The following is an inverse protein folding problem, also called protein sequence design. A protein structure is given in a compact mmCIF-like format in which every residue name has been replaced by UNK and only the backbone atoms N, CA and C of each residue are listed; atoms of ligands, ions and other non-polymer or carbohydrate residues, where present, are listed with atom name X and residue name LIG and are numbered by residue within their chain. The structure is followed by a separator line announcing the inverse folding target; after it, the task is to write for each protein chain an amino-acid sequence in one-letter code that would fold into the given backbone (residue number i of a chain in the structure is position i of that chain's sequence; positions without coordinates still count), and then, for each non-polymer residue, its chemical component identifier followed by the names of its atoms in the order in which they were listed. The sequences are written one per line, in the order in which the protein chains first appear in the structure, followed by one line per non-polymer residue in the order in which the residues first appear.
data_IF_974256372114
#
_entry.id   IF_974256372114
#
_cell.length_a   1.000
_cell.length_b   1.000
_cell.length_c   1.000
_cell.angle_alpha   90.00
_cell.angle_beta   90.00
_cell.angle_gamma   90.00
#
_symmetry.space_group_name_H-M   'P 1'
#
loop_
_entity.id
_entity.type
_entity.pdbx_description
1 polymer ?
#
# COMPACT_ATOMS: atom_id res chain seq x y z
N UNK A 1 3.10 6.56 14.95
CA UNK A 1 3.31 5.58 13.96
C UNK A 1 4.75 6.34 12.89
N UNK A 2 5.71 5.18 12.79
CA UNK A 2 6.83 5.64 11.85
C UNK A 2 6.60 4.87 10.44
N UNK A 3 7.55 4.83 9.78
CA UNK A 3 7.69 3.93 8.50
C UNK A 3 8.70 3.50 8.15
N UNK A 4 8.72 2.20 7.94
CA UNK A 4 10.19 1.48 7.43
C UNK A 4 9.98 0.38 6.62
N UNK A 5 11.11 0.10 6.10
CA UNK A 5 10.38 -1.56 5.19
C UNK A 5 10.25 -2.46 5.81
N UNK A 6 9.72 -3.28 5.25
CA UNK A 6 8.78 -4.53 5.64
C UNK A 6 10.24 -5.46 5.59
N UNK A 7 10.60 -6.30 6.93
CA UNK A 7 10.91 -7.18 7.30
C UNK A 7 10.13 -9.17 7.22
N UNK A 8 10.78 -9.98 6.38
CA UNK A 8 9.91 -11.45 6.38
C UNK A 8 9.08 -11.88 8.28
N UNK A 9 9.78 -11.14 9.11
CA UNK A 9 8.72 -11.19 10.47
C UNK A 9 7.12 -9.86 10.37
N UNK A 10 7.48 -9.44 9.52
CA UNK A 10 6.30 -8.70 9.50
C UNK A 10 5.23 -9.39 8.44
N UNK A 11 4.80 -10.39 8.02
CA UNK A 11 4.60 -10.94 7.26
C UNK A 11 3.32 -11.60 7.65
N UNK A 12 3.64 -12.08 9.07
CA UNK A 12 2.34 -12.54 10.22
C UNK A 12 1.19 -11.50 10.12
N UNK A 13 1.75 -10.30 10.56
CA UNK A 13 0.84 -9.03 11.08
C UNK A 13 0.01 -8.69 9.71
N UNK A 14 0.93 -8.59 8.52
CA UNK A 14 0.59 -8.47 6.73
C UNK A 14 -0.83 -9.56 6.23
N UNK A 15 -0.45 -10.62 6.95
CA UNK A 15 -1.48 -11.60 6.55
C UNK A 15 -2.69 -10.96 7.61
N UNK A 16 -2.70 -11.22 8.37
CA UNK A 16 -3.85 -10.60 9.46
C UNK A 16 -4.28 -9.72 8.63
N UNK A 17 -4.01 -8.17 8.31
CA UNK A 17 -4.54 -7.17 7.36
C UNK A 17 -5.50 -7.63 6.22
N UNK A 18 -4.93 -8.58 5.16
CA UNK A 18 -5.10 -8.49 4.00
C UNK A 18 -6.04 -10.28 4.40
N UNK A 19 -6.13 -10.37 5.43
CA UNK A 19 -7.21 -11.95 5.89
C UNK A 19 -6.53 -13.22 4.67
N UNK A 20 -4.96 -13.22 4.10
CA UNK A 20 -4.40 -13.95 2.88
C UNK A 20 -3.36 -14.81 4.18
N UNK A 21 -3.03 -15.92 3.69
CA UNK A 21 -2.03 -17.21 4.34
C UNK A 21 -0.72 -16.42 4.47
N UNK A 22 0.00 -16.19 5.67
CA UNK A 22 1.40 -15.57 5.69
C UNK A 22 2.25 -16.26 4.46
N UNK A 23 2.67 -17.59 4.30
CA UNK A 23 3.47 -17.74 3.33
C UNK A 23 3.09 -17.30 2.19
N UNK A 24 2.09 -16.38 1.39
CA UNK A 24 1.95 -15.68 0.62
C UNK A 24 2.39 -14.22 0.52
N UNK A 25 1.92 -13.74 1.98
CA UNK A 25 2.41 -12.59 2.42
C UNK A 25 3.96 -11.79 2.27
N UNK A 26 4.75 -13.17 2.58
CA UNK A 26 6.27 -13.13 2.95
C UNK A 26 6.59 -13.34 1.43
N UNK A 27 5.96 -14.07 0.31
CA UNK A 27 6.39 -13.64 -1.37
C UNK A 27 6.61 -12.11 -1.23
N UNK A 28 5.25 -11.56 -0.53
CA UNK A 28 5.41 -9.87 -1.42
C UNK A 28 6.40 -9.07 -1.05
N UNK A 29 7.03 -9.61 0.83
CA UNK A 29 8.43 -8.65 1.65
C UNK A 29 9.57 -9.32 0.30
N UNK A 30 9.67 -10.32 -0.52
CA UNK A 30 10.62 -10.67 -1.36
C UNK A 30 10.52 -10.46 -2.74
N UNK A 31 9.20 -10.27 -3.54
CA UNK A 31 9.40 -9.79 -4.62
C UNK A 31 9.32 -8.39 -5.31
N UNK A 32 9.10 -7.79 -3.92
CA UNK A 32 8.30 -6.23 -4.20
C UNK A 32 9.29 -4.94 -3.35
N UNK A 33 9.20 -4.08 -3.37
CA UNK A 33 9.40 -3.21 -2.42
C UNK A 33 8.15 -3.10 -1.49
N UNK A 34 8.67 -3.40 -0.76
CA UNK A 34 7.08 -3.04 0.88
C UNK A 34 7.37 -2.51 2.11
N UNK A 35 6.93 -1.57 2.21
CA UNK A 35 6.64 -0.66 3.33
C UNK A 35 6.00 -0.85 4.51
N UNK A 36 5.85 -0.63 5.60
CA UNK A 36 5.24 -0.95 6.77
C UNK A 36 4.92 0.15 7.49
N UNK A 37 3.61 0.41 8.09
CA UNK A 37 3.68 1.50 9.05
C UNK A 37 3.21 0.73 10.21
N UNK A 38 4.18 1.60 11.49
CA UNK A 38 4.08 1.06 12.33
C UNK A 38 4.00 1.51 13.38
N UNK A 39 3.15 1.23 14.62
CA UNK A 39 2.86 1.33 16.11
C UNK A 39 4.03 2.46 16.44
N UNK A 40 4.10 3.86 17.42
CA UNK A 40 5.35 4.11 18.00
C UNK A 40 5.67 3.83 19.50
N UNK A 41 6.57 3.30 19.85
CA UNK A 41 6.30 2.52 20.94
C UNK A 41 5.30 3.65 22.49
N UNK A 42 5.47 4.98 21.89
CA UNK A 42 4.21 5.62 23.40
C UNK A 42 2.82 5.25 23.08
N UNK A 43 2.44 4.78 22.11
CA UNK A 43 1.17 4.66 21.28
C UNK A 43 0.81 3.44 22.57
N UNK A 44 -0.35 3.83 23.21
CA UNK A 44 -1.09 3.26 24.67
C UNK A 44 -1.84 2.15 23.86
N UNK A 45 -2.10 1.41 23.13
CA UNK A 45 -2.45 0.66 22.11
C UNK A 45 -1.32 -0.52 22.69
N UNK A 46 -2.35 -1.47 23.76
CA UNK A 46 -1.73 -2.42 24.22
C UNK A 46 -2.03 -4.02 23.37
N UNK A 47 -1.49 -3.71 21.99
CA UNK A 47 -1.96 -4.64 20.81
C UNK A 47 -0.76 -4.72 20.65
N UNK A 48 -0.18 -6.43 20.49
CA UNK A 48 0.74 -7.18 20.28
C UNK A 48 1.03 -7.01 18.68
N UNK A 49 0.50 -6.51 17.58
CA UNK A 49 0.17 -6.08 16.54
C UNK A 49 0.74 -4.86 16.24
N UNK A 50 2.18 -4.68 16.20
CA UNK A 50 3.06 -3.16 15.63
C UNK A 50 2.70 -2.72 13.97
N UNK A 51 2.07 -3.51 13.64
CA UNK A 51 1.87 -3.31 11.53
C UNK A 51 0.57 -2.52 11.57
N UNK A 52 0.42 -1.17 11.35
CA UNK A 52 -0.93 -0.55 11.22
C UNK A 52 -1.28 -0.42 9.95
N UNK A 53 -0.55 -0.55 8.83
CA UNK A 53 -0.75 -0.87 7.63
C UNK A 53 0.39 -1.21 6.82
N UNK A 54 0.45 -1.42 5.38
CA UNK A 54 1.51 -2.09 4.08
C UNK A 54 1.20 -1.45 2.95
N UNK A 55 2.49 -0.72 2.33
CA UNK A 55 1.94 -0.53 0.97
C UNK A 55 3.00 -1.43 0.26
N UNK A 56 2.65 -2.07 -1.01
CA UNK A 56 3.61 -2.70 -1.60
C UNK A 56 3.85 -2.18 -2.96
N UNK A 57 5.01 -2.25 -3.68
CA UNK A 57 5.03 -1.30 -5.25
C UNK A 57 6.17 -1.37 -5.78
N UNK A 58 5.94 -1.80 -7.33
CA UNK A 58 7.04 -1.66 -7.77
C UNK A 58 7.23 -1.22 -9.45
N UNK A 59 8.82 -1.05 -9.94
CA UNK A 59 9.08 0.20 -11.19
C UNK A 59 9.13 -0.77 -11.75
N UNK A 60 8.11 -0.46 -13.01
CA UNK A 60 8.11 -1.17 -14.75
C UNK A 60 7.83 0.04 -15.34
N UNK A 61 8.19 0.05 -16.75
CA UNK A 61 8.19 0.63 -17.66
C UNK A 61 8.02 2.47 -16.94
N UNK A 62 8.92 3.44 -16.55
CA UNK A 62 8.77 4.54 -16.46
C UNK A 62 7.54 4.99 -15.37
N UNK A 63 6.65 3.91 -14.66
CA UNK A 63 5.63 3.47 -13.72
C UNK A 63 5.54 3.04 -12.62
N UNK A 64 5.40 3.36 -11.00
CA UNK A 64 5.37 2.79 -10.12
C UNK A 64 4.55 2.20 -9.76
N UNK A 65 3.77 0.69 -9.88
CA UNK A 65 2.79 0.68 -9.50
C UNK A 65 2.40 0.27 -8.21
N UNK A 66 1.93 1.11 -7.69
CA UNK A 66 1.17 0.40 -6.09
C UNK A 66 -0.02 -0.67 -6.50
N UNK A 67 1.01 -2.10 -5.90
CA UNK A 67 0.18 -3.60 -6.14
C UNK A 67 -0.68 -3.61 -4.86
N UNK A 68 -0.66 -2.94 -3.82
CA UNK A 68 -0.98 -3.73 -3.08
C UNK A 68 -1.20 -2.40 -1.44
N UNK A 69 -2.25 -1.69 -0.96
CA UNK A 69 -2.18 -1.15 0.24
C UNK A 69 -3.60 -1.61 1.41
N UNK A 70 -2.61 -1.87 2.51
CA UNK A 70 -3.74 -2.13 3.36
C UNK A 70 -3.38 -1.21 4.60
N UNK A 71 -4.46 -1.22 5.80
CA UNK A 71 -4.53 -0.59 6.97
C UNK A 71 -5.62 0.60 7.11
N UNK A 72 -5.20 1.29 8.15
CA UNK A 72 -6.17 2.72 8.53
C UNK A 72 -6.10 3.60 7.17
N UNK A 73 -6.75 4.20 7.38
CA UNK A 73 -6.94 5.65 6.29
C UNK A 73 -5.56 6.21 6.46
N UNK A 74 -5.41 6.55 8.01
CA UNK A 74 -4.36 7.08 8.49
C UNK A 74 -2.91 6.62 7.79
N UNK A 75 -2.81 5.05 8.52
CA UNK A 75 -1.50 4.57 7.40
C UNK A 75 -1.07 4.58 6.30
N UNK A 76 -2.56 4.29 5.47
CA UNK A 76 -2.34 4.17 4.02
C UNK A 76 -2.01 5.97 3.81
N UNK A 77 -2.76 6.57 4.02
CA UNK A 77 -2.08 8.36 3.60
C UNK A 77 -0.63 8.17 4.05
N UNK A 78 0.01 7.78 4.88
CA UNK A 78 1.49 7.86 5.00
C UNK A 78 1.98 7.25 4.24
N UNK A 79 1.77 5.87 4.03
CA UNK A 79 2.19 5.23 3.29
C UNK A 79 2.40 5.50 1.60
N UNK A 80 1.43 5.60 1.16
CA UNK A 80 1.67 6.58 -0.29
C UNK A 80 2.79 7.38 -0.67
N UNK A 81 3.39 8.10 0.83
CA UNK A 81 4.18 8.99 0.82
C UNK A 81 5.63 8.17 0.23
N UNK A 82 5.99 7.15 0.64
CA UNK A 82 7.28 6.44 -0.52
C UNK A 82 7.02 5.99 -1.90
N UNK A 83 6.33 5.67 -2.38
CA UNK A 83 5.68 5.23 -3.69
C UNK A 83 5.97 6.44 -4.38
N UNK A 84 5.22 7.31 -3.85
CA UNK A 84 5.65 9.44 -4.38
C UNK A 84 6.87 9.45 -4.28
N UNK A 85 7.98 9.61 -3.38
CA UNK A 85 9.01 9.82 -3.11
C UNK A 85 10.06 9.61 -4.45
N UNK A 86 9.83 8.05 -4.23
CA UNK A 86 10.66 7.19 -5.20
C UNK A 86 10.43 7.76 -6.36
N UNK A 87 9.13 7.89 -7.03
CA UNK A 87 8.80 8.15 -8.28
C UNK A 87 9.04 9.58 -8.46
N UNK A 88 9.18 9.99 -7.84
CA UNK A 88 9.22 11.90 -7.98
C UNK A 88 11.25 11.47 -8.12
N UNK A 89 11.97 11.18 -7.12
CA UNK A 89 13.63 10.53 -7.62
C UNK A 89 14.41 10.18 -8.78
N UNK A 90 13.04 9.30 -9.31
CA UNK A 90 13.38 8.51 -10.77
C UNK A 90 12.41 9.05 -11.83
N UNK A 91 12.10 10.64 -11.47
CA UNK A 91 10.88 11.05 -12.86
C UNK A 91 10.03 10.48 -13.32
N UNK A 92 9.54 9.26 -12.44
CA UNK A 92 8.22 8.35 -12.88
C UNK A 92 7.03 8.98 -12.45
N UNK A 93 6.25 7.82 -12.83
CA UNK A 93 4.48 8.03 -12.67
C UNK A 93 4.05 7.47 -11.89
N UNK A 94 3.27 7.50 -10.80
CA UNK A 94 2.41 6.44 -10.00
C UNK A 94 1.42 5.99 -10.02
N UNK A 95 0.70 4.69 -10.11
CA UNK A 95 -0.57 4.36 -10.70
C UNK A 95 -1.07 3.33 -9.93
N UNK A 96 -1.85 3.00 -9.62
CA UNK A 96 -2.78 2.42 -9.15
C UNK A 96 -4.21 1.87 -9.25
N UNK A 97 -4.63 0.65 -8.78
CA UNK A 97 -5.97 0.19 -8.73
C UNK A 97 -7.30 0.29 -7.58
N UNK A 98 -8.13 1.20 -7.44
CA UNK A 98 -8.90 0.72 -6.22
C UNK A 98 -10.12 0.02 -7.27
N UNK A 99 -11.19 -0.41 -5.70
CA UNK A 99 -12.48 -1.04 -6.21
C UNK A 99 -13.54 0.41 -6.33
N UNK A 100 -14.36 0.38 -7.06
CA UNK A 100 -15.12 1.52 -7.12
C UNK A 100 -15.74 2.12 -6.04
N UNK A 101 -15.88 0.93 -4.95
CA UNK A 101 -16.50 1.76 -3.83
C UNK A 101 -15.37 1.40 -2.57
N UNK A 102 -14.38 1.86 -3.07
CA UNK A 102 -12.74 1.64 -2.40
C UNK A 102 -12.78 3.00 -0.88
N UNK A 103 -13.15 2.78 0.24
CA UNK A 103 -12.30 3.35 0.96
C UNK A 103 -10.92 4.74 1.20
N UNK A 104 -10.03 3.74 0.04
CA UNK A 104 -8.95 4.13 0.29
C UNK A 104 -9.28 5.36 -1.22
N UNK A 105 -10.24 5.47 -1.93
CA UNK A 105 -10.57 6.83 -2.69
C UNK A 105 -10.31 8.16 -2.21
N UNK A 106 -10.80 8.44 -1.05
CA UNK A 106 -10.82 9.85 0.05
C UNK A 106 -9.45 10.20 -0.20
N UNK A 107 -8.37 8.94 0.65
CA UNK A 107 -6.65 9.09 0.67
C UNK A 107 -6.06 9.31 -0.80
N UNK A 108 -6.59 8.69 -1.84
CA UNK A 108 -5.48 8.51 -2.87
C UNK A 108 -5.92 10.01 -3.55
N UNK A 109 -6.99 10.26 -3.78
CA UNK A 109 -7.82 11.61 -4.12
C UNK A 109 -6.77 12.88 -3.45
N UNK A 110 -6.51 12.58 -2.00
CA UNK A 110 -6.24 13.71 -1.07
C UNK A 110 -4.63 13.81 -1.45
N UNK A 111 -3.96 12.74 -2.18
CA UNK A 111 -2.64 12.86 -2.66
C UNK A 111 -1.79 12.97 -3.83
N UNK A 112 -3.34 13.33 -4.77
CA UNK A 112 -3.28 13.76 -5.70
C UNK A 112 -3.14 13.61 -7.23
N UNK A 113 -3.68 12.01 -6.89
CA UNK A 113 -4.05 11.31 -7.73
C UNK A 113 -5.30 11.31 -8.82
N UNK A 114 -5.50 11.24 -9.59
CA UNK A 114 -6.76 11.75 -10.63
C UNK A 114 -6.95 10.21 -11.17
N UNK A 115 -8.23 10.15 -11.67
CA UNK A 115 -8.88 8.55 -12.75
C UNK A 115 -8.55 8.93 -13.73
N UNK A 116 -7.48 8.05 -14.33
CA UNK A 116 -6.87 7.76 -15.36
C UNK A 116 -7.71 6.84 -16.10
N UNK A 117 -9.02 6.37 -15.62
CA UNK A 117 -9.87 5.42 -16.62
C UNK A 117 -10.13 4.29 -15.77
N UNK A 118 -11.18 3.63 -16.95
CA UNK A 118 -11.20 2.13 -16.05
C UNK A 118 -10.18 1.37 -15.81
N UNK A 119 -10.14 0.44 -15.33
CA UNK A 119 -8.93 -0.69 -14.64
C UNK A 119 -9.58 -1.91 -15.25
N UNK A 120 -8.91 -3.31 -14.85
CA UNK A 120 -9.63 -4.63 -15.35
C UNK A 120 -10.62 -4.66 -13.79
N UNK A 121 -11.17 -6.11 -13.84
CA UNK A 121 -12.26 -6.56 -12.93
C UNK A 121 -11.25 -6.98 -12.59
N UNK A 122 -11.52 -7.38 -10.83
CA UNK A 122 -10.79 -8.44 -9.79
C UNK A 122 -12.11 -8.86 -9.13
N UNK A 123 -12.32 -10.17 -9.17
CA UNK A 123 -13.04 -11.11 -9.23
C UNK A 123 -14.24 -10.71 -9.05
N UNK A 124 -14.70 -10.24 -10.17
CA UNK A 124 -16.12 -9.35 -10.78
C UNK A 124 -16.40 -8.11 -10.66
N UNK A 125 -15.12 -7.68 -9.15
CA UNK A 125 -15.06 -5.86 -8.82
C UNK A 125 -14.96 -5.13 -10.00
N UNK A 126 -15.61 -4.27 -10.34
CA UNK A 126 -14.70 -2.99 -11.36
C UNK A 126 -13.72 -2.25 -10.30
N UNK A 127 -12.63 -1.55 -11.52
CA UNK A 127 -11.73 -1.00 -10.31
C UNK A 127 -11.50 0.18 -11.66
N UNK A 128 -10.88 1.40 -11.17
CA UNK A 128 -10.69 2.45 -11.41
C UNK A 128 -9.28 2.53 -11.37
N UNK A 129 -8.78 2.78 -12.02
CA UNK A 129 -7.37 3.19 -12.44
C UNK A 129 -6.88 4.93 -12.32
N UNK A 130 -5.97 4.69 -11.10
CA UNK A 130 -5.46 6.48 -10.47
C UNK A 130 -4.21 6.52 -11.08
N UNK A 131 -3.33 7.93 -11.22
CA UNK A 131 -2.53 7.88 -11.89
C UNK A 131 -2.01 9.96 -11.15
N UNK A 132 -0.94 9.55 -10.75
CA UNK A 132 -0.03 10.83 -10.72
C UNK A 132 1.42 10.75 -11.10
#
# INVERSE_FOLDING_TARGET
MHLRDAVERDADWMAELTGRPTDVTRNLVHDRTVQVAVADEDDDDDDDEPVRGFVAYDARRETVHVTQIQGTAEACRRLLDAPLEFARQEEMSVELLLAVDDELREVVESKGFEEAGEGPRFEGTRTIRYRR
#
